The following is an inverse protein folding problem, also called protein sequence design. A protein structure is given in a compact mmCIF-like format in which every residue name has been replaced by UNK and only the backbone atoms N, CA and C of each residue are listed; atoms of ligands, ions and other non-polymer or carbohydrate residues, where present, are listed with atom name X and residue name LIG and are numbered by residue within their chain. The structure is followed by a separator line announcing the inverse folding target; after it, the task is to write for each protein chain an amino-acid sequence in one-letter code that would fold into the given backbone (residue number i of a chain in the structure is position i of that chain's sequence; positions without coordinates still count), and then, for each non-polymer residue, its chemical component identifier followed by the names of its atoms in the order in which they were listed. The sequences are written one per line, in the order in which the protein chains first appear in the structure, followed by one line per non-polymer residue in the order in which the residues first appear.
data_IF_974874113222
#
_entry.id   IF_974874113222
#
_cell.length_a   1.000
_cell.length_b   1.000
_cell.length_c   1.000
_cell.angle_alpha   90.00
_cell.angle_beta   90.00
_cell.angle_gamma   90.00
#
_symmetry.space_group_name_H-M   'P 1'
#
loop_
_entity.id
_entity.type
_entity.pdbx_description
1 polymer ?
#
# COMPACT_ATOMS: atom_id res chain seq x y z
N UNK A 1 -10.80 -17.03 18.35
CA UNK A 1 -10.24 -15.56 18.57
C UNK A 1 -11.50 -14.73 18.36
N UNK A 2 -11.84 -14.00 19.51
CA UNK A 2 -12.69 -12.74 19.59
C UNK A 2 -12.41 -12.05 18.11
N UNK A 3 -13.36 -11.25 16.97
CA UNK A 3 -13.06 -10.66 15.96
C UNK A 3 -12.85 -9.22 16.18
N UNK A 4 -13.53 -8.93 17.45
CA UNK A 4 -13.22 -7.31 18.27
C UNK A 4 -11.78 -7.30 19.09
N UNK A 5 -11.38 -8.12 19.22
CA UNK A 5 -9.64 -7.92 20.00
C UNK A 5 -8.70 -8.45 18.71
N UNK A 6 -8.97 -9.08 17.88
CA UNK A 6 -7.86 -9.02 16.41
C UNK A 6 -8.06 -7.46 15.71
N UNK A 7 -9.03 -6.84 15.55
CA UNK A 7 -9.25 -5.71 15.24
C UNK A 7 -8.33 -4.48 15.96
N UNK A 8 -8.40 -4.60 17.55
CA UNK A 8 -7.67 -3.45 18.74
C UNK A 8 -6.32 -3.95 18.17
N UNK A 9 -6.17 -5.03 18.41
CA UNK A 9 -4.60 -5.45 18.19
C UNK A 9 -3.72 -5.21 16.91
N UNK A 10 -4.81 -5.58 15.67
CA UNK A 10 -4.24 -4.41 14.81
C UNK A 10 -4.25 -3.33 14.31
N UNK A 11 -4.98 -2.37 15.06
CA UNK A 11 -4.97 -0.85 14.97
C UNK A 11 -3.79 -0.64 16.07
N UNK A 12 -3.49 -1.08 16.81
CA UNK A 12 -2.88 -0.89 18.11
C UNK A 12 -1.27 -0.87 17.22
N UNK A 13 -0.99 -2.57 16.86
CA UNK A 13 0.07 -2.41 15.89
C UNK A 13 -0.15 -1.78 15.07
N UNK A 14 -0.24 -0.94 13.74
CA UNK A 14 -0.32 -0.21 13.12
C UNK A 14 0.12 0.96 14.01
N UNK A 15 -0.48 1.38 14.71
CA UNK A 15 -0.64 2.63 15.34
C UNK A 15 1.14 2.72 16.38
N UNK A 16 1.27 1.86 16.72
CA UNK A 16 2.61 2.05 17.28
C UNK A 16 3.81 1.95 16.04
N UNK A 17 3.68 1.00 15.26
CA UNK A 17 4.59 1.07 14.47
C UNK A 17 4.82 1.99 12.97
N UNK A 18 3.50 2.68 12.81
CA UNK A 18 4.06 4.35 11.96
C UNK A 18 4.81 4.51 12.90
N UNK A 19 4.90 5.51 13.97
CA UNK A 19 5.64 6.72 14.76
C UNK A 19 6.90 5.82 14.48
N UNK A 20 6.91 4.76 15.01
CA UNK A 20 8.52 3.67 15.41
C UNK A 20 8.96 3.77 14.04
N UNK A 21 8.15 3.32 12.78
CA UNK A 21 9.18 3.49 11.12
C UNK A 21 9.50 4.91 11.15
N UNK A 22 8.56 6.00 11.35
CA UNK A 22 9.18 7.29 11.56
C UNK A 22 10.25 7.95 11.96
N UNK A 23 10.74 7.42 13.06
CA UNK A 23 11.55 7.56 14.21
C UNK A 23 12.54 6.90 13.48
N UNK A 24 12.85 5.80 13.24
CA UNK A 24 13.84 4.92 12.56
C UNK A 24 14.38 5.63 10.90
N UNK A 25 13.68 6.20 10.70
CA UNK A 25 14.39 7.15 8.97
C UNK A 25 13.11 7.39 7.73
N UNK A 26 12.45 6.88 8.56
CA UNK A 26 10.97 6.75 7.25
C UNK A 26 10.84 8.36 7.88
N UNK A 27 10.09 8.33 6.06
CA UNK A 27 9.55 10.65 5.95
C UNK A 27 8.68 10.73 7.19
N UNK A 28 8.77 11.76 7.87
CA UNK A 28 7.92 12.47 8.97
C UNK A 28 6.54 12.34 9.02
N UNK A 29 6.23 12.68 7.71
CA UNK A 29 4.55 12.64 7.73
C UNK A 29 4.54 11.33 6.43
N UNK A 30 4.71 10.22 6.47
CA UNK A 30 4.51 9.10 5.42
C UNK A 30 4.55 7.52 6.42
N UNK A 31 4.85 7.72 7.45
CA UNK A 31 4.68 6.39 8.77
C UNK A 31 4.55 5.20 7.43
N UNK A 32 3.19 4.72 7.80
CA UNK A 32 3.40 3.57 6.61
C UNK A 32 2.18 4.57 5.69
N UNK A 33 1.95 4.14 4.53
CA UNK A 33 1.66 4.48 3.18
C UNK A 33 1.16 3.66 1.88
N UNK A 34 0.52 2.93 2.00
CA UNK A 34 0.56 2.00 0.88
C UNK A 34 0.16 2.87 -0.71
N UNK A 35 -0.72 4.15 -0.45
CA UNK A 35 -0.21 4.42 -1.74
C UNK A 35 0.65 5.47 -2.05
N UNK A 36 1.35 5.98 -1.79
CA UNK A 36 2.54 7.13 -1.72
C UNK A 36 3.68 5.64 -1.74
N UNK A 37 4.15 4.46 -1.56
CA UNK A 37 5.11 3.43 -1.45
C UNK A 37 4.51 3.01 -2.61
N UNK A 38 3.19 2.24 -3.05
CA UNK A 38 3.22 1.80 -4.35
C UNK A 38 3.74 3.04 -5.27
N UNK A 39 3.31 3.94 -5.52
CA UNK A 39 4.19 5.27 -6.22
C UNK A 39 5.87 5.60 -6.43
N UNK A 40 6.02 5.11 -5.23
CA UNK A 40 7.18 5.16 -4.77
C UNK A 40 8.25 4.00 -5.64
N UNK A 41 7.69 2.84 -5.81
CA UNK A 41 7.70 1.85 -6.13
C UNK A 41 8.03 1.38 -7.71
N UNK A 42 6.74 2.04 -8.22
CA UNK A 42 6.50 2.63 -9.67
C UNK A 42 7.70 3.65 -10.16
N UNK A 43 8.02 3.93 -9.17
CA UNK A 43 9.05 5.31 -9.72
C UNK A 43 10.37 4.50 -9.77
N UNK A 44 11.16 3.45 -8.77
CA UNK A 44 11.66 2.54 -8.71
C UNK A 44 11.85 1.88 -9.81
N UNK A 45 10.76 1.30 -10.51
CA UNK A 45 10.90 0.64 -11.74
C UNK A 45 10.77 1.14 -13.01
N UNK A 46 10.88 2.48 -13.04
CA UNK A 46 10.83 3.33 -13.79
C UNK A 46 9.57 3.61 -14.90
N UNK A 47 8.44 3.13 -14.30
CA UNK A 47 7.13 3.45 -14.98
C UNK A 47 7.01 5.30 -14.97
N UNK A 48 7.57 5.74 -14.42
CA UNK A 48 8.03 7.26 -14.24
C UNK A 48 8.98 8.21 -13.56
N UNK A 49 9.59 9.42 -13.94
CA UNK A 49 10.26 9.76 -13.84
C UNK A 49 10.88 10.79 -13.16
N UNK A 50 9.90 10.50 -11.69
CA UNK A 50 9.84 11.84 -11.03
C UNK A 50 11.22 11.65 -9.67
N UNK A 51 11.93 12.15 -10.13
CA UNK A 51 13.20 11.72 -9.43
C UNK A 51 13.28 11.99 -7.71
N UNK A 52 12.01 12.54 -7.27
CA UNK A 52 12.27 12.82 -5.76
C UNK A 52 11.52 11.87 -4.88
N UNK A 53 10.45 10.58 -5.62
CA UNK A 53 9.58 9.63 -5.51
C UNK A 53 10.18 8.24 -6.10
N UNK A 54 11.08 7.71 -6.28
CA UNK A 54 11.85 6.56 -6.77
C UNK A 54 12.37 5.79 -5.52
N UNK A 55 12.16 5.04 -4.99
CA UNK A 55 12.21 4.31 -3.94
C UNK A 55 11.43 2.53 -3.91
N UNK A 56 12.08 1.57 -4.05
CA UNK A 56 11.11 0.01 -3.78
C UNK A 56 11.21 -0.05 -2.16
N UNK A 57 9.67 0.22 -1.69
CA UNK A 57 9.99 0.79 0.12
C UNK A 57 9.50 -0.77 0.30
N UNK A 58 10.01 -2.05 1.09
CA UNK A 58 10.09 -2.94 1.39
C UNK A 58 8.85 -2.94 2.51
N UNK A 59 8.01 -2.15 3.20
CA UNK A 59 6.99 -2.14 3.75
C UNK A 59 5.86 -2.57 2.78
N UNK A 60 5.72 -2.34 1.72
CA UNK A 60 4.84 -3.18 1.17
C UNK A 60 4.85 -4.69 0.95
N UNK A 61 6.34 -4.82 0.39
CA UNK A 61 6.44 -6.28 0.07
C UNK A 61 6.16 -7.01 1.65
N UNK A 62 6.69 -6.51 2.85
CA UNK A 62 6.49 -7.07 4.38
C UNK A 62 5.11 -7.74 4.61
N UNK A 63 4.50 -6.50 4.10
CA UNK A 63 2.53 -6.35 4.16
C UNK A 63 1.92 -7.40 3.27
N UNK A 64 2.86 -7.77 1.92
CA UNK A 64 1.78 -8.79 0.87
C UNK A 64 2.51 -10.39 1.57
N UNK A 65 4.34 -10.30 2.05
CA UNK A 65 4.42 -11.71 2.17
C UNK A 65 4.18 -11.92 3.27
N UNK A 66 4.03 -10.98 4.52
CA UNK A 66 2.96 -11.21 5.81
C UNK A 66 1.56 -11.97 5.89
N UNK A 67 0.46 -11.09 5.26
CA UNK A 67 -0.58 -11.65 5.30
C UNK A 67 -1.06 -12.39 3.80
N UNK A 68 0.19 -12.82 3.43
CA UNK A 68 -0.14 -14.35 2.93
C UNK A 68 0.33 -15.40 3.04
N UNK A 69 1.65 -14.93 4.44
CA UNK A 69 1.68 -16.23 5.33
C UNK A 69 0.40 -15.84 6.64
N UNK A 70 0.08 -15.32 7.12
CA UNK A 70 -0.74 -15.25 7.95
C UNK A 70 -1.99 -15.82 7.53
N UNK A 71 -2.52 -16.05 6.28
CA UNK A 71 -3.77 -16.41 5.41
C UNK A 71 -3.25 -18.17 5.25
N UNK A 72 -2.11 -18.24 5.34
CA UNK A 72 -1.30 -19.81 5.15
C UNK A 72 -1.27 -20.48 6.38
N UNK A 73 -0.70 -20.06 7.16
CA UNK A 73 -0.25 -20.46 8.87
C UNK A 73 -1.25 -20.27 9.60
N UNK A 74 -2.12 -19.24 10.12
CA UNK A 74 -3.31 -19.50 10.80
C UNK A 74 -4.64 -19.67 9.88
N UNK A 75 -5.33 -19.12 9.07
CA UNK A 75 -6.28 -19.36 8.86
C UNK A 75 -6.38 -20.51 7.73
N UNK A 76 -4.93 -21.21 6.97
CA UNK A 76 -5.24 -22.57 6.07
C UNK A 76 -6.44 -22.05 5.50
N UNK A 77 -7.02 -21.44 4.64
CA UNK A 77 -8.06 -21.25 3.98
C UNK A 77 -7.88 -20.26 3.02
N UNK A 78 -6.23 -20.60 2.35
CA UNK A 78 -5.82 -19.68 1.02
C UNK A 78 -6.46 -19.82 -0.18
N UNK A 79 -7.47 -18.78 -0.53
CA UNK A 79 -8.91 -18.83 -1.51
C UNK A 79 -8.38 -17.71 -2.33
N UNK A 80 -8.06 -17.70 -3.67
CA UNK A 80 -7.53 -16.67 -4.18
C UNK A 80 -8.57 -16.39 -4.97
N UNK A 81 -9.37 -15.39 -4.94
CA UNK A 81 -10.32 -14.24 -5.58
C UNK A 81 -10.12 -13.67 -7.00
N UNK A 82 -10.41 -13.45 -7.77
CA UNK A 82 -10.37 -12.73 -8.96
C UNK A 82 -12.19 -11.53 -9.03
N UNK A 83 -11.71 -10.54 -9.95
CA UNK A 83 -12.86 -10.44 -9.93
C UNK A 83 -13.28 -10.40 -11.54
N UNK A 84 -14.72 -10.89 -11.84
CA UNK A 84 -15.20 -10.82 -12.92
C UNK A 84 -15.27 -9.40 -13.98
N UNK A 85 -15.77 -7.93 -13.62
CA UNK A 85 -15.41 -6.95 -14.37
C UNK A 85 -13.75 -6.56 -14.10
N UNK A 86 -12.84 -7.14 -14.58
CA UNK A 86 -11.27 -6.14 -15.30
C UNK A 86 -11.58 -4.62 -15.18
N UNK A 87 -12.30 -4.03 -15.85
CA UNK A 87 -12.04 -3.00 -16.91
C UNK A 87 -12.60 -1.95 -15.74
N UNK A 88 -14.04 -2.18 -14.97
CA UNK A 88 -14.45 -0.73 -13.94
C UNK A 88 -13.46 -1.53 -12.48
N UNK A 89 -12.96 -2.45 -11.97
CA UNK A 89 -11.86 -2.40 -10.82
C UNK A 89 -10.64 -1.47 -11.30
N UNK A 90 -10.23 -1.68 -12.48
CA UNK A 90 -9.11 -0.75 -13.11
C UNK A 90 -9.09 0.31 -13.46
N UNK A 91 -10.39 1.05 -13.37
CA UNK A 91 -10.55 2.63 -13.41
C UNK A 91 -10.84 3.31 -12.24
N UNK A 92 -11.80 2.36 -11.37
CA UNK A 92 -11.80 2.75 -9.95
C UNK A 92 -10.26 2.65 -8.98
N UNK A 93 -9.44 1.55 -9.69
CA UNK A 93 -7.97 1.44 -8.83
C UNK A 93 -7.71 3.01 -9.28
N UNK A 94 -7.41 3.39 -10.66
CA UNK A 94 -6.91 4.72 -11.00
C UNK A 94 -7.64 6.11 -10.52
N UNK A 95 -9.09 5.89 -10.21
CA UNK A 95 -9.66 7.02 -9.83
C UNK A 95 -8.92 6.96 -7.91
N UNK A 96 -8.83 6.16 -7.44
CA UNK A 96 -8.82 5.80 -6.12
C UNK A 96 -7.57 6.24 -5.60
N UNK A 97 -5.82 6.03 -6.68
CA UNK A 97 -5.06 6.49 -6.64
C UNK A 97 -4.90 7.87 -7.11
N UNK A 98 -5.28 8.71 -8.08
CA UNK A 98 -5.64 10.01 -8.20
C UNK A 98 -5.95 10.49 -6.93
N UNK A 99 -6.84 9.90 -6.02
CA UNK A 99 -7.71 10.82 -4.89
C UNK A 99 -6.60 10.63 -3.60
N UNK A 100 -6.17 9.81 -3.31
CA UNK A 100 -4.90 9.54 -2.80
C UNK A 100 -4.09 10.29 -3.18
N UNK A 101 -3.28 10.67 -4.43
CA UNK A 101 -2.23 11.45 -4.32
C UNK A 101 -2.63 12.84 -4.54
N UNK A 102 -3.58 13.27 -4.45
CA UNK A 102 -4.49 14.65 -4.70
C UNK A 102 -4.78 15.26 -3.12
N UNK A 103 -5.04 14.17 -2.13
CA UNK A 103 -5.19 13.92 -0.60
C UNK A 103 -3.75 14.05 0.01
N UNK A 104 -2.67 14.23 -0.12
CA UNK A 104 -1.15 13.39 -0.11
C UNK A 104 -1.32 12.32 0.83
N UNK A 105 -1.87 11.00 0.59
CA UNK A 105 -2.15 9.71 1.08
C UNK A 105 -3.30 8.88 0.86
N UNK A 106 -2.88 7.78 1.76
CA UNK A 106 -3.97 6.90 1.87
C UNK A 106 -4.46 7.28 2.87
N UNK A 107 -5.66 6.51 3.37
CA UNK A 107 -6.80 6.84 4.95
C UNK A 107 -5.58 6.89 5.96
N UNK A 108 -4.94 5.52 5.91
CA UNK A 108 -4.17 5.44 6.82
C UNK A 108 -2.83 6.72 7.22
N UNK A 109 -2.50 7.25 6.14
CA UNK A 109 -1.50 8.27 6.16
C UNK A 109 -2.57 9.32 6.67
N UNK A 110 -3.32 9.32 6.08
CA UNK A 110 -4.70 10.78 6.72
C UNK A 110 -4.71 10.92 8.32
N UNK A 111 -4.98 9.64 8.79
CA UNK A 111 -4.83 9.66 10.43
C UNK A 111 -3.80 9.80 10.92
N UNK A 112 -2.51 9.74 10.72
CA UNK A 112 -1.09 9.62 10.85
C UNK A 112 -1.08 11.40 10.95
N UNK A 113 -1.27 11.81 9.91
CA UNK A 113 -0.71 13.25 9.40
C UNK A 113 -1.57 13.66 10.90
N UNK A 114 -3.24 13.77 10.69
CA UNK A 114 -4.42 14.30 11.78
C UNK A 114 -3.58 14.24 13.13
N UNK A 115 -2.66 12.98 13.34
CA UNK A 115 -2.15 12.89 14.93
C UNK A 115 -0.74 13.23 15.30
N UNK A 116 -0.40 13.78 13.83
CA UNK A 116 1.61 14.73 13.81
C UNK A 116 0.56 16.03 13.90
N UNK A 117 -0.40 16.56 13.52
CA UNK A 117 -0.83 17.53 13.70
C UNK A 117 -1.30 18.63 12.56
N UNK A 118 -1.18 17.96 11.58
CA UNK A 118 -1.13 18.76 10.56
C UNK A 118 -2.48 18.81 9.94
N UNK A 119 -3.29 20.00 9.84
CA UNK A 119 -4.60 20.42 9.95
C UNK A 119 -5.31 20.26 8.31
N UNK A 120 -4.56 20.15 7.38
CA UNK A 120 -4.61 19.98 6.11
C UNK A 120 -5.28 18.32 5.90
N UNK A 121 -4.96 17.54 6.68
CA UNK A 121 -5.44 16.46 6.90
C UNK A 121 -7.22 15.73 6.90
N UNK A 122 -7.69 16.89 7.34
CA UNK A 122 -9.03 17.18 7.60
C UNK A 122 -9.46 17.41 6.19
N UNK A 123 -9.30 17.92 5.40
CA UNK A 123 -9.86 18.22 3.63
C UNK A 123 -9.74 16.20 3.30
N UNK A 124 -9.03 16.08 3.42
CA UNK A 124 -8.67 14.57 2.79
C UNK A 124 -9.93 13.67 3.68
N UNK A 125 -9.74 13.66 5.15
CA UNK A 125 -10.62 12.94 5.41
C UNK A 125 -12.24 13.69 5.75
N UNK A 126 -12.73 14.90 5.09
CA UNK A 126 -13.70 14.86 4.69
C UNK A 126 -14.19 14.48 3.64
N UNK A 127 -13.52 14.54 2.61
CA UNK A 127 -13.29 13.86 0.92
C UNK A 127 -13.26 12.41 0.98
N UNK A 128 -12.54 11.90 1.94
CA UNK A 128 -12.94 10.30 2.27
C UNK A 128 -14.53 10.18 2.38
N UNK A 129 -14.74 10.42 3.42
CA UNK A 129 -16.06 10.38 4.25
C UNK A 129 -17.33 10.85 3.05
N UNK A 130 -16.94 11.75 2.36
CA UNK A 130 -17.82 12.53 1.31
C UNK A 130 -17.80 11.37 0.55
N UNK A 131 -16.53 10.83 -0.10
CA UNK A 131 -16.57 9.95 -1.52
C UNK A 131 -17.31 8.70 -1.09
N UNK A 132 -17.20 8.22 0.17
CA UNK A 132 -17.79 6.51 0.64
C UNK A 132 -19.16 6.86 0.74
N UNK A 133 -19.92 8.24 1.45
CA UNK A 133 -21.76 8.40 1.22
C UNK A 133 -22.12 8.42 -0.10
N UNK A 134 -21.19 9.48 -1.14
CA UNK A 134 -21.52 8.69 -2.13
C UNK A 134 -21.66 7.76 -3.12
N UNK A 135 -20.38 6.93 -2.40
CA UNK A 135 -20.32 5.33 -3.41
C UNK A 135 -21.95 4.87 -2.61
N UNK A 136 -21.59 4.75 -1.58
CA UNK A 136 -23.17 4.13 -0.22
C UNK A 136 -24.52 4.91 -1.69
N UNK A 137 -24.40 5.83 -2.14
CA UNK A 137 -25.88 6.53 -2.45
C UNK A 137 -26.06 5.47 -3.52
N UNK A 138 -25.01 5.23 -4.49
CA UNK A 138 -25.01 4.59 -5.89
C UNK A 138 -25.07 3.62 -5.35
N UNK A 139 -24.74 2.64 -4.77
CA UNK A 139 -25.30 0.74 -4.21
C UNK A 139 -26.43 0.98 -4.23
N UNK A 140 -27.35 2.09 -2.95
CA UNK A 140 -28.49 2.14 -2.71
C UNK A 140 -29.57 2.45 -4.16
N UNK A 141 -29.04 2.59 -5.04
CA UNK A 141 -29.51 3.10 -6.38
C UNK A 141 -29.99 2.21 -7.21
N UNK A 142 -28.75 0.75 -7.06
CA UNK A 142 -29.20 -0.35 -7.97
C UNK A 142 -28.38 -0.55 -8.90
N UNK A 143 -26.50 0.13 -7.81
CA UNK A 143 -25.53 -0.18 -8.42
C UNK A 143 -24.87 -1.69 -8.10
N UNK A 144 -25.12 -2.96 -9.02
CA UNK A 144 -24.14 -4.28 -8.38
C UNK A 144 -22.94 -3.73 -8.59
N UNK A 145 -22.52 -4.57 -7.94
CA UNK A 145 -21.13 -4.47 -8.00
C UNK A 145 -20.57 -6.16 -8.58
N UNK A 146 -19.65 -5.94 -9.73
CA UNK A 146 -19.32 -7.61 -10.29
C UNK A 146 -19.15 -8.74 -9.40
N UNK A 147 -19.29 -10.02 -9.49
CA UNK A 147 -18.82 -10.82 -8.60
C UNK A 147 -17.70 -11.33 -8.64
N UNK A 148 -16.95 -11.90 -6.99
CA UNK A 148 -15.64 -11.98 -6.94
C UNK A 148 -15.55 -13.58 -7.08
N UNK A 149 -14.97 -13.98 -8.24
CA UNK A 149 -15.03 -15.56 -8.33
C UNK A 149 -13.55 -16.30 -7.69
N UNK A 150 -13.67 -17.42 -7.29
CA UNK A 150 -12.60 -18.31 -6.81
C UNK A 150 -11.91 -18.87 -8.16
N UNK A 151 -10.45 -18.28 -8.02
CA UNK A 151 -9.65 -18.32 -8.83
C UNK A 151 -8.46 -19.69 -8.87
N UNK A 152 -8.09 -20.46 -9.65
CA UNK A 152 -6.94 -21.37 -9.67
C UNK A 152 -6.08 -20.45 -8.43
N UNK A 153 -5.24 -21.68 -7.78
CA UNK A 153 -4.24 -21.27 -6.51
C UNK A 153 -2.69 -20.83 -6.77
N UNK A 154 -2.66 -21.44 -8.25
CA UNK A 154 -1.59 -20.65 -9.15
C UNK A 154 -1.54 -19.03 -9.55
N UNK A 155 -2.50 -18.40 -9.87
CA UNK A 155 -2.39 -17.34 -9.83
C UNK A 155 -2.69 -16.65 -8.50
N UNK A 156 -3.09 -17.06 -7.51
CA UNK A 156 -2.65 -16.47 -6.04
C UNK A 156 -1.20 -16.02 -5.31
N UNK A 157 -0.92 -17.63 -5.93
CA UNK A 157 0.88 -17.26 -5.61
C UNK A 157 1.58 -16.22 -6.45
N UNK A 158 1.15 -15.59 -7.85
CA UNK A 158 1.79 -14.84 -8.16
C UNK A 158 2.06 -13.53 -7.58
N UNK A 159 1.77 -12.57 -6.47
CA UNK A 159 1.72 -11.74 -5.78
C UNK A 159 2.95 -11.78 -4.68
N UNK A 160 3.21 -13.36 -4.65
CA UNK A 160 4.09 -13.41 -3.68
C UNK A 160 4.90 -13.88 -4.41
N UNK A 161 5.45 -14.40 -5.36
CA UNK A 161 6.67 -14.77 -6.32
C UNK A 161 7.16 -13.31 -6.93
N UNK A 162 6.52 -12.45 -7.02
CA UNK A 162 6.77 -11.23 -7.46
C UNK A 162 6.73 -9.83 -6.12
N UNK A 163 6.19 -10.26 -5.19
CA UNK A 163 7.07 -9.33 -4.36
C UNK A 163 8.53 -9.80 -3.28
N UNK A 164 8.99 -11.36 -3.41
CA UNK A 164 9.97 -11.95 -3.17
C UNK A 164 11.02 -11.67 -4.21
N UNK A 165 10.57 -11.47 -5.87
CA UNK A 165 11.38 -11.30 -6.90
C UNK A 165 12.06 -9.66 -6.20
N UNK A 166 11.05 -8.92 -5.86
CA UNK A 166 11.49 -7.44 -5.87
C UNK A 166 12.60 -6.89 -4.85
N UNK A 167 11.68 -7.70 -3.66
CA UNK A 167 12.65 -8.05 -2.19
C UNK A 167 14.37 -8.55 -2.57
N UNK A 168 14.56 -9.49 -3.64
CA UNK A 168 15.63 -10.31 -3.56
C UNK A 168 16.24 -9.20 -4.57
N UNK A 169 15.65 -8.27 -5.65
CA UNK A 169 16.39 -7.15 -6.30
C UNK A 169 16.40 -6.21 -5.63
N UNK A 170 16.26 -5.97 -4.42
CA UNK A 170 16.44 -4.94 -3.51
C UNK A 170 17.61 -5.17 -2.56
N UNK A 171 17.85 -6.57 -2.22
CA UNK A 171 18.57 -6.92 -1.47
C UNK A 171 20.15 -6.91 -2.13
N UNK A 172 20.20 -7.67 -2.82
CA UNK A 172 21.45 -7.83 -4.05
C UNK A 172 21.81 -6.46 -4.61
N UNK A 173 20.81 -5.60 -5.03
CA UNK A 173 20.86 -4.20 -5.58
C UNK A 173 21.42 -4.95 -7.54
N UNK A 174 20.39 -5.25 -7.41
CA UNK A 174 20.70 -5.50 -9.23
C UNK A 174 20.41 -4.44 -10.02
N UNK A 175 21.70 -4.13 -10.41
CA UNK A 175 21.76 -3.03 -11.16
C UNK A 175 22.07 -3.66 -12.78
N UNK A 176 20.61 -4.17 -13.24
CA UNK A 176 20.47 -4.72 -14.81
C UNK A 176 21.10 -3.20 -15.77
N UNK A 177 22.45 -2.96 -15.76
CA UNK A 177 22.94 -2.08 -17.16
C UNK A 177 23.49 -0.96 -16.35
N UNK A 178 23.56 0.08 -16.93
CA UNK A 178 23.97 1.33 -16.60
C UNK A 178 23.35 2.38 -16.39
N UNK A 179 22.02 1.89 -17.34
CA UNK A 179 20.35 2.67 -17.15
C UNK A 179 18.85 1.26 -16.78
N UNK A 180 19.62 0.60 -16.06
CA UNK A 180 18.67 -0.29 -15.14
C UNK A 180 18.92 -1.09 -14.02
N UNK A 181 18.26 -1.33 -13.26
CA UNK A 181 17.25 -1.17 -12.66
C UNK A 181 16.99 -0.63 -10.73
N UNK A 182 15.81 -0.42 -10.53
CA UNK A 182 15.63 0.49 -9.59
C UNK A 182 16.39 1.87 -9.37
N UNK A 183 15.55 2.71 -9.49
CA UNK A 183 15.74 4.26 -9.44
C UNK A 183 15.89 4.50 -7.83
N UNK A 184 17.20 5.06 -7.46
CA UNK A 184 16.64 5.75 -5.91
C UNK A 184 16.81 6.88 -6.00
N UNK A 185 16.25 7.88 -5.43
CA UNK A 185 16.37 8.84 -5.54
C UNK A 185 16.92 9.85 -4.61
N UNK A 186 17.84 10.72 -4.81
CA UNK A 186 19.51 11.10 -3.93
C UNK A 186 18.30 12.37 -3.03
N UNK A 187 17.13 12.61 -3.16
CA UNK A 187 16.35 13.94 -2.64
C UNK A 187 14.98 13.93 -2.52
N UNK A 188 14.28 14.03 -1.39
CA UNK A 188 12.71 14.12 -1.00
C UNK A 188 12.88 12.56 -0.70
N UNK A 189 11.21 12.18 -0.45
CA UNK A 189 10.82 11.32 0.37
C UNK A 189 11.03 9.58 0.17
N UNK A 190 11.84 9.69 -1.27
CA UNK A 190 12.23 8.48 -1.97
C UNK A 190 13.44 9.00 -1.66
N UNK A 191 14.25 9.12 -1.10
CA UNK A 191 15.85 8.95 -0.07
C UNK A 191 15.72 8.85 1.85
N UNK A 192 14.58 9.00 1.94
CA UNK A 192 14.25 8.33 3.30
C UNK A 192 13.76 6.96 3.25
N UNK A 193 14.75 6.19 3.94
CA UNK A 193 14.28 4.89 4.38
C UNK A 193 14.86 4.79 5.51
N UNK A 194 13.45 3.69 6.56
CA UNK A 194 14.23 3.27 7.63
C UNK A 194 14.82 1.47 7.42
N UNK A 195 15.46 1.08 8.28
CA UNK A 195 16.46 0.13 7.61
C UNK A 195 15.83 -1.12 7.57
N UNK A 196 16.13 -2.02 6.39
CA UNK A 196 15.71 -3.03 6.05
C UNK A 196 15.14 -3.96 6.92
N UNK A 197 15.46 -4.43 8.40
CA UNK A 197 14.81 -5.58 9.09
C UNK A 197 13.82 -4.63 9.96
N UNK A 198 13.83 -3.89 9.65
CA UNK A 198 12.57 -2.97 10.91
C UNK A 198 11.49 -2.34 9.56
N UNK A 199 11.71 -2.53 8.36
CA UNK A 199 10.70 -2.42 7.50
C UNK A 199 10.06 -3.41 6.93
N UNK A 200 10.23 -4.54 7.08
CA UNK A 200 9.84 -6.02 6.67
C UNK A 200 8.75 -6.66 7.67
#
# INVERSE_FOLDING_TARGET
MNKTLLYIIAGASLGILAPVLVHFGNPANMGVCAACFLRDSMGALGFHQAKVVQYLRPEILGLIIGGFLASMLWSRNFTPVSGSAAFSRFFLGVFAMIGCLIFLGCPWRAFLRLGGGDMTAIAGLVGLFAGVFVGRAFKKNGYILPESETTAKAIGFLPLIIAILLLLALIFGLKLGENGALFSSEKGPGSQHANLFISL
#
